data_IF_187536851695
#
_entry.id   IF_187536851695
#
_cell.length_a   1.000
_cell.length_b   1.000
_cell.length_c   1.000
_cell.angle_alpha   90.00
_cell.angle_beta   90.00
_cell.angle_gamma   90.00
#
_symmetry.space_group_name_H-M   'P 1'
#
loop_
_entity.id
_entity.type
_entity.pdbx_description
1 polymer ?
#
# COMPACT_ATOMS: atom_id res chain seq x y z
N UNK A 1 9.98 1.66 -3.74
CA UNK A 1 9.91 0.36 -2.86
C UNK A 1 11.05 0.56 -1.03
N UNK A 2 11.15 0.08 -0.62
CA UNK A 2 11.88 0.25 0.84
C UNK A 2 13.74 0.16 0.63
N UNK A 3 14.49 0.39 0.67
CA UNK A 3 15.62 0.19 0.63
C UNK A 3 15.85 -0.59 1.70
N UNK A 4 16.50 -2.07 1.22
CA UNK A 4 16.63 -3.26 2.14
C UNK A 4 17.64 -2.99 2.97
N UNK A 5 18.68 -3.04 2.33
CA UNK A 5 20.04 -2.71 3.12
C UNK A 5 20.00 -1.47 4.38
N UNK A 6 19.59 -0.40 3.92
CA UNK A 6 19.27 0.98 4.65
C UNK A 6 18.41 0.19 6.22
N UNK A 7 17.38 -0.06 5.60
CA UNK A 7 16.36 -1.37 6.58
C UNK A 7 17.33 -1.95 7.82
N UNK A 8 18.26 -2.92 7.37
CA UNK A 8 19.09 -3.83 7.96
C UNK A 8 19.79 -2.75 8.96
N UNK A 9 20.41 -1.89 8.36
CA UNK A 9 21.36 -0.83 8.91
C UNK A 9 20.81 0.24 10.19
N UNK A 10 19.68 0.74 9.72
CA UNK A 10 18.78 1.44 11.06
C UNK A 10 18.24 0.30 11.83
N UNK A 11 17.89 -0.85 11.72
CA UNK A 11 17.78 -1.88 13.02
C UNK A 11 18.38 -1.98 13.86
N UNK A 12 20.16 -2.15 13.10
CA UNK A 12 21.18 -2.32 13.69
C UNK A 12 21.68 -0.96 14.58
N UNK A 13 21.26 -0.27 14.04
CA UNK A 13 21.52 1.20 15.06
C UNK A 13 20.42 1.19 15.96
N UNK A 14 19.12 0.97 15.72
CA UNK A 14 18.01 1.52 16.94
C UNK A 14 18.39 0.32 17.77
N UNK A 15 19.21 -1.07 17.67
CA UNK A 15 19.71 -2.27 18.51
C UNK A 15 20.10 -2.08 20.03
N UNK A 16 20.95 -0.92 19.34
CA UNK A 16 22.02 -0.24 20.51
C UNK A 16 21.25 0.50 21.66
N UNK A 17 20.43 0.80 20.98
CA UNK A 17 19.35 1.86 22.21
C UNK A 17 18.25 1.02 22.75
N UNK A 18 17.82 -0.13 22.01
CA UNK A 18 16.41 -0.87 22.65
C UNK A 18 17.07 -2.28 23.61
N UNK A 19 18.44 -2.80 23.30
CA UNK A 19 18.92 -3.76 23.81
C UNK A 19 18.81 -3.89 25.16
N UNK A 20 17.83 -4.77 26.05
CA UNK A 20 17.47 -4.73 27.47
C UNK A 20 16.65 -3.49 28.15
N UNK A 21 15.47 -3.05 26.99
CA UNK A 21 14.03 -2.70 27.34
C UNK A 21 13.32 -3.66 27.15
N UNK A 22 12.17 -3.25 28.09
CA UNK A 22 11.06 -4.32 27.63
C UNK A 22 9.99 -4.05 26.64
N UNK A 23 10.10 -5.44 25.82
CA UNK A 23 9.37 -5.10 24.92
C UNK A 23 7.86 -4.63 24.86
N UNK A 24 7.55 -4.84 26.02
CA UNK A 24 5.50 -4.66 26.27
C UNK A 24 5.84 -3.39 26.41
N UNK A 25 6.77 -2.40 26.35
CA UNK A 25 6.32 -0.67 26.97
C UNK A 25 6.74 -0.22 25.63
N UNK A 26 5.54 -0.13 24.85
CA UNK A 26 5.64 0.19 23.50
C UNK A 26 5.63 2.00 23.34
N UNK A 27 5.39 2.87 24.09
CA UNK A 27 5.39 3.93 24.26
C UNK A 27 6.59 4.33 24.42
N UNK A 28 7.38 3.60 25.70
CA UNK A 28 9.06 3.79 25.55
C UNK A 28 10.18 3.75 24.62
N UNK A 29 9.63 2.74 23.88
CA UNK A 29 10.30 1.75 22.60
C UNK A 29 9.97 2.98 22.07
N UNK A 30 8.78 3.30 21.44
CA UNK A 30 8.62 4.38 20.10
C UNK A 30 9.25 5.58 20.67
N UNK A 31 9.45 5.87 21.71
CA UNK A 31 10.08 7.41 22.18
C UNK A 31 11.77 7.23 22.22
N UNK A 32 11.87 6.13 22.53
CA UNK A 32 13.22 5.43 22.22
C UNK A 32 13.87 5.79 21.01
N UNK A 33 13.07 5.00 20.19
CA UNK A 33 13.42 5.04 18.42
C UNK A 33 13.91 6.24 17.96
N UNK A 34 12.61 7.19 17.99
CA UNK A 34 12.76 8.76 17.82
C UNK A 34 13.73 9.11 18.31
N UNK A 35 14.23 8.91 19.12
CA UNK A 35 15.35 9.80 19.91
C UNK A 35 16.65 9.30 18.77
N UNK A 36 16.91 7.82 19.36
CA UNK A 36 18.06 7.54 18.68
C UNK A 36 18.17 7.75 17.21
N UNK A 37 17.10 7.36 16.39
CA UNK A 37 17.19 7.31 14.83
C UNK A 37 15.87 8.60 14.61
N UNK A 38 15.94 9.58 14.34
CA UNK A 38 14.63 11.00 14.08
C UNK A 38 14.23 10.34 12.39
N UNK A 39 12.63 10.73 12.31
CA UNK A 39 12.53 10.32 10.94
C UNK A 39 12.86 8.65 10.59
N UNK A 40 12.82 7.96 9.47
CA UNK A 40 12.79 6.94 9.34
C UNK A 40 11.56 5.56 9.92
N UNK A 41 10.39 6.00 9.36
CA UNK A 41 8.95 5.48 9.83
C UNK A 41 8.98 3.69 9.65
N UNK A 42 9.66 3.61 8.35
CA UNK A 42 9.60 2.29 7.61
C UNK A 42 10.30 1.11 8.83
N UNK A 43 11.75 1.84 9.33
CA UNK A 43 12.68 0.72 10.30
C UNK A 43 11.99 0.53 11.42
N UNK A 44 11.20 1.82 12.08
CA UNK A 44 10.38 1.80 13.35
C UNK A 44 9.05 0.36 13.12
N UNK A 45 8.73 0.99 12.25
CA UNK A 45 7.22 0.33 11.92
C UNK A 45 7.59 -1.25 12.26
N UNK A 46 9.04 -1.55 11.73
CA UNK A 46 9.18 -3.34 11.70
C UNK A 46 9.65 -3.68 13.49
N UNK A 47 10.11 -3.06 14.18
CA UNK A 47 10.32 -2.90 15.61
C UNK A 47 8.95 -2.76 16.43
N UNK A 48 8.24 -1.74 15.97
CA UNK A 48 6.77 -2.05 16.58
C UNK A 48 5.98 -2.60 16.66
N UNK A 49 5.60 -3.53 15.23
CA UNK A 49 4.82 -4.57 15.15
C UNK A 49 5.44 -5.37 15.71
N UNK A 50 6.88 -6.08 15.73
CA UNK A 50 7.35 -6.97 17.00
C UNK A 50 7.20 -6.89 17.83
N UNK A 51 6.80 -5.68 18.67
CA UNK A 51 6.61 -5.57 20.02
C UNK A 51 5.01 -5.39 20.21
N UNK A 52 4.03 -5.12 19.64
CA UNK A 52 3.09 -5.64 19.55
C UNK A 52 2.77 -7.37 19.28
N UNK A 53 3.29 -7.76 18.50
CA UNK A 53 2.98 -9.55 18.69
C UNK A 53 3.54 -9.84 20.35
N UNK A 54 4.92 -9.52 20.67
CA UNK A 54 4.97 -10.05 21.88
C UNK A 54 4.21 -9.58 22.63
N UNK A 55 3.35 -8.09 22.92
CA UNK A 55 2.66 -8.28 23.57
C UNK A 55 1.43 -8.77 23.86
N UNK A 56 1.35 -8.95 22.86
CA UNK A 56 -0.23 -9.82 22.49
C UNK A 56 -0.36 -11.54 22.88
N UNK A 57 0.81 -11.92 22.87
CA UNK A 57 1.58 -13.41 23.21
C UNK A 57 1.75 -13.49 24.27
N UNK A 58 2.17 -12.24 24.80
CA UNK A 58 2.51 -12.33 26.71
C UNK A 58 1.26 -12.17 27.48
N UNK A 59 -0.14 -11.54 27.12
CA UNK A 59 -1.12 -11.67 27.00
C UNK A 59 -2.02 -12.32 26.78
N UNK A 60 -1.81 -13.10 25.83
CA UNK A 60 -2.43 -14.41 25.84
C UNK A 60 -4.09 -13.69 24.48
N UNK A 61 -3.47 -12.51 24.17
CA UNK A 61 -5.00 -12.09 23.40
C UNK A 61 -4.52 -11.68 21.77
N UNK A 62 -5.22 -11.81 21.35
CA UNK A 62 -5.16 -11.52 19.71
C UNK A 62 -4.77 -9.99 19.38
N UNK A 63 -3.93 -9.50 18.50
CA UNK A 63 -3.82 -8.06 18.06
C UNK A 63 -4.83 -7.24 18.04
N UNK A 64 -5.95 -7.95 17.50
CA UNK A 64 -6.85 -6.80 17.22
C UNK A 64 -8.07 -6.51 18.62
N UNK A 65 -7.98 -7.84 19.85
CA UNK A 65 -8.56 -7.14 20.84
C UNK A 65 -7.75 -6.16 22.19
N UNK A 66 -6.13 -6.37 21.24
CA UNK A 66 -5.46 -5.21 22.14
C UNK A 66 -5.57 -3.82 21.66
N UNK A 67 -6.05 -3.67 20.10
CA UNK A 67 -6.65 -2.26 19.69
C UNK A 67 -7.65 -1.83 19.51
N UNK A 68 -8.85 -2.60 20.33
CA UNK A 68 -10.01 -2.35 20.70
C UNK A 68 -10.94 -3.28 20.08
N UNK A 69 -10.85 -4.36 19.89
CA UNK A 69 -11.49 -5.76 19.45
C UNK A 69 -11.80 -5.63 17.95
N UNK A 70 -12.69 -7.19 17.72
CA UNK A 70 -12.64 -7.71 16.38
C UNK A 70 -14.04 -7.14 15.97
N UNK A 71 -13.78 -6.58 14.65
CA UNK A 71 -15.20 -5.93 14.33
C UNK A 71 -15.66 -6.59 13.35
N UNK A 72 -14.86 -7.59 12.28
CA UNK A 72 -15.92 -8.63 11.29
C UNK A 72 -14.88 -9.98 11.65
N UNK A 73 -15.20 -10.88 10.97
CA UNK A 73 -14.76 -12.35 10.82
C UNK A 73 -13.45 -12.40 9.47
N UNK A 74 -14.05 -11.31 8.27
CA UNK A 74 -13.20 -11.31 7.03
C UNK A 74 -13.17 -10.26 6.71
N UNK A 75 -12.62 -9.77 6.41
CA UNK A 75 -11.94 -8.71 5.14
C UNK A 75 -11.87 -8.93 3.68
N UNK A 76 -12.70 -8.28 3.13
CA UNK A 76 -12.58 -8.32 1.47
C UNK A 76 -11.73 -7.78 0.73
N UNK A 77 -10.35 -8.59 -0.05
CA UNK A 77 -9.11 -7.82 -0.60
C UNK A 77 -9.15 -8.02 -1.70
N UNK A 78 -8.30 -7.16 -2.04
CA UNK A 78 -8.75 -6.98 -4.03
C UNK A 78 -7.38 -8.00 -4.35
N UNK A 79 -7.47 -7.70 -5.50
CA UNK A 79 -6.22 -8.49 -6.15
C UNK A 79 -5.51 -7.50 -6.90
N UNK A 80 -4.37 -7.39 -6.79
CA UNK A 80 -3.02 -6.56 -6.95
C UNK A 80 -2.57 -6.92 -8.90
N UNK A 81 -2.43 -6.10 -9.27
CA UNK A 81 -2.49 -5.75 -10.98
C UNK A 81 -1.76 -5.03 -11.45
N UNK A 82 -0.16 -5.85 -11.90
CA UNK A 82 1.10 -5.00 -12.25
C UNK A 82 0.81 -4.58 -13.66
N UNK A 83 1.80 -3.41 -13.21
CA UNK A 83 1.79 -2.46 -14.69
C UNK A 83 2.48 -3.20 -16.17
N UNK A 84 1.74 -3.55 -16.97
CA UNK A 84 2.23 -4.26 -17.95
C UNK A 84 1.78 -3.54 -19.12
N UNK A 85 1.39 -4.51 -20.51
CA UNK A 85 0.72 -3.88 -21.52
C UNK A 85 -1.19 -3.88 -21.37
N UNK A 86 -1.78 -3.70 -22.15
CA UNK A 86 -3.27 -3.45 -21.55
C UNK A 86 -3.83 -4.54 -22.01
N UNK A 87 -2.92 -5.27 -22.69
CA UNK A 87 -3.59 -7.38 -23.05
C UNK A 87 -3.19 -8.16 -21.51
N UNK A 88 -1.89 -7.65 -21.63
CA UNK A 88 -1.42 -8.27 -19.87
C UNK A 88 -2.33 -8.00 -19.34
N UNK A 89 -2.58 -6.68 -18.97
CA UNK A 89 -3.21 -6.35 -17.42
C UNK A 89 -4.79 -7.24 -17.74
N UNK A 90 -5.50 -6.52 -18.69
CA UNK A 90 -6.73 -7.37 -18.95
C UNK A 90 -6.96 -9.31 -18.18
N UNK A 91 -5.76 -9.98 -18.94
CA UNK A 91 -5.44 -11.17 -18.80
C UNK A 91 -5.37 -11.13 -17.03
N UNK A 92 -4.39 -9.95 -16.42
CA UNK A 92 -4.06 -10.72 -15.22
C UNK A 92 -5.83 -10.26 -14.66
N UNK A 93 -6.25 -9.49 -14.79
CA UNK A 93 -8.02 -8.97 -13.70
C UNK A 93 -8.57 -10.00 -14.52
N UNK A 94 -9.02 -11.04 -15.49
CA UNK A 94 -9.32 -12.43 -15.57
C UNK A 94 -9.42 -13.45 -14.80
N UNK A 95 -7.85 -13.66 -14.72
CA UNK A 95 -7.10 -14.86 -14.00
C UNK A 95 -7.39 -14.54 -12.36
N UNK A 96 -7.28 -13.16 -11.88
CA UNK A 96 -8.04 -12.63 -10.61
C UNK A 96 -9.53 -12.69 -10.41
N UNK A 97 -10.21 -12.42 -11.21
CA UNK A 97 -11.75 -12.48 -11.11
C UNK A 97 -12.25 -14.51 -11.01
N UNK A 98 -10.98 -15.38 -12.23
CA UNK A 98 -11.34 -16.75 -11.90
C UNK A 98 -11.24 -17.04 -10.64
N UNK A 99 -10.39 -16.46 -10.08
CA UNK A 99 -10.35 -16.90 -8.11
C UNK A 99 -10.96 -16.23 -7.21
N UNK A 100 -12.26 -15.58 -7.96
CA UNK A 100 -13.31 -15.03 -7.11
C UNK A 100 -12.64 -13.77 -6.74
N UNK A 101 -11.86 -12.48 -7.37
CA UNK A 101 -11.66 -11.33 -7.06
C UNK A 101 -12.77 -10.75 -7.34
N UNK A 102 -13.24 -9.37 -6.99
CA UNK A 102 -13.95 -8.79 -7.45
C UNK A 102 -13.46 -7.00 -7.25
N UNK A 103 -12.40 -6.60 -6.56
CA UNK A 103 -11.94 -5.41 -6.34
C UNK A 103 -10.25 -6.06 -7.09
N UNK A 104 -10.00 -4.75 -7.66
CA UNK A 104 -8.49 -4.99 -8.10
C UNK A 104 -8.15 -3.52 -7.93
N UNK A 105 -6.52 -3.69 -8.05
CA UNK A 105 -5.83 -2.60 -7.84
C UNK A 105 -5.05 -3.09 -8.46
N UNK A 106 -5.14 -1.39 -9.57
CA UNK A 106 -4.18 -1.62 -10.56
C UNK A 106 -3.07 -1.02 -10.71
N UNK A 107 -1.95 -1.14 -10.99
CA UNK A 107 -0.73 -0.06 -11.33
C UNK A 107 -0.91 0.37 -12.42
N UNK A 108 -0.72 1.77 -12.46
CA UNK A 108 -0.47 2.50 -13.74
C UNK A 108 0.76 3.52 -13.69
N UNK A 109 1.04 4.58 -14.14
CA UNK A 109 2.06 5.72 -14.34
C UNK A 109 3.22 5.02 -14.93
N UNK A 110 3.68 5.73 -15.72
CA UNK A 110 4.72 5.42 -16.61
C UNK A 110 5.17 7.01 -16.89
N UNK A 111 6.08 6.43 -17.97
CA UNK A 111 6.52 8.27 -18.92
C UNK A 111 5.82 8.57 -19.76
N UNK A 112 5.28 7.65 -20.39
CA UNK A 112 4.17 7.96 -21.34
C UNK A 112 2.73 8.33 -20.96
N UNK A 113 1.97 9.25 -20.99
CA UNK A 113 0.48 9.13 -20.30
C UNK A 113 -0.32 8.46 -21.36
N UNK A 114 -0.06 8.22 -22.65
CA UNK A 114 -0.97 8.02 -23.50
C UNK A 114 -0.97 6.22 -23.48
N UNK A 115 0.32 5.96 -22.83
CA UNK A 115 0.15 4.35 -22.99
C UNK A 115 -0.40 3.90 -21.10
N UNK A 116 -0.21 4.86 -20.77
CA UNK A 116 -1.45 5.01 -18.97
C UNK A 116 -3.01 5.23 -19.54
N UNK A 117 -3.33 5.97 -20.26
CA UNK A 117 -4.71 6.21 -20.89
C UNK A 117 -5.17 4.84 -21.61
N UNK A 118 -4.49 4.24 -22.34
CA UNK A 118 -4.49 3.06 -23.13
C UNK A 118 -4.47 1.55 -21.91
N UNK A 119 -4.11 1.13 -21.37
CA UNK A 119 -4.12 0.69 -20.12
C UNK A 119 -5.46 0.90 -19.33
N UNK A 120 -5.57 2.35 -19.13
CA UNK A 120 -7.16 2.64 -18.28
C UNK A 120 -8.38 2.19 -18.94
N UNK A 121 -8.21 2.28 -20.10
CA UNK A 121 -9.49 2.59 -21.24
C UNK A 121 -9.49 1.13 -21.49
N UNK A 122 -8.66 0.46 -21.75
CA UNK A 122 -8.52 -1.45 -21.83
C UNK A 122 -9.12 -2.16 -20.55
N UNK A 123 -8.32 -1.99 -19.79
CA UNK A 123 -9.08 -2.89 -18.06
C UNK A 123 -10.77 -2.10 -17.99
N UNK A 124 -10.66 -0.91 -18.20
CA UNK A 124 -12.51 -0.36 -17.82
C UNK A 124 -13.62 -1.02 -19.13
N UNK A 125 -12.95 -1.46 -20.57
CA UNK A 125 -13.89 -1.73 -21.08
C UNK A 125 -14.73 -3.56 -20.89
N UNK A 126 -13.40 -4.01 -20.00
CA UNK A 126 -13.86 -4.83 -19.93
C UNK A 126 -14.33 -5.37 -17.88
N UNK A 127 -14.45 -4.24 -17.64
CA UNK A 127 -14.64 -4.70 -16.40
C UNK A 127 -16.52 -4.49 -15.98
N UNK A 128 -16.88 -5.77 -15.79
CA UNK A 128 -18.14 -5.41 -15.23
C UNK A 128 -19.22 -5.04 -13.92
N UNK A 129 -19.89 -4.01 -14.17
CA UNK A 129 -20.66 -3.02 -13.17
C UNK A 129 -20.53 -3.87 -11.54
N UNK A 130 -20.87 -4.70 -11.21
CA UNK A 130 -20.32 -5.68 -9.88
C UNK A 130 -18.76 -6.06 -9.42
N UNK A 131 -17.84 -5.21 -10.10
CA UNK A 131 -16.41 -4.90 -9.62
C UNK A 131 -16.18 -3.83 -9.53
N UNK A 132 -15.14 -3.44 -8.52
CA UNK A 132 -14.51 -2.50 -8.45
C UNK A 132 -12.72 -2.48 -8.32
N UNK A 133 -12.50 -1.20 -9.38
CA UNK A 133 -10.92 -1.18 -9.70
C UNK A 133 -10.59 0.58 -8.81
N UNK A 134 -8.96 0.21 -8.56
CA UNK A 134 -8.27 1.43 -8.00
C UNK A 134 -7.33 1.41 -9.16
N UNK A 135 -7.16 2.53 -9.51
CA UNK A 135 -5.30 2.94 -10.18
C UNK A 135 -4.94 3.62 -9.36
N UNK A 136 -3.68 2.61 -9.00
CA UNK A 136 -2.62 3.05 -8.32
C UNK A 136 -1.50 3.83 -9.06
N UNK A 137 -1.17 5.21 -9.27
CA UNK A 137 0.07 5.64 -9.70
C UNK A 137 1.19 5.62 -9.20
N UNK A 138 1.42 5.35 -7.58
CA UNK A 138 2.02 5.78 -6.65
C UNK A 138 3.39 6.95 -6.95
N UNK A 139 2.68 8.43 -7.16
CA UNK A 139 3.50 9.03 -7.37
C UNK A 139 3.83 9.20 -8.70
N UNK A 140 3.53 8.53 -9.75
CA UNK A 140 4.45 8.56 -10.71
C UNK A 140 4.43 9.95 -11.65
N UNK A 141 2.97 10.55 -11.46
CA UNK A 141 2.34 11.43 -12.37
C UNK A 141 2.94 13.04 -11.77
N UNK A 142 3.45 13.88 -12.64
CA UNK A 142 3.62 15.28 -12.27
C UNK A 142 1.67 15.73 -12.40
N UNK A 143 1.45 17.03 -11.64
CA UNK A 143 -0.04 17.26 -11.57
C UNK A 143 -0.43 17.87 -13.24
N UNK A 144 -0.01 18.13 -14.14
CA UNK A 144 -0.21 18.59 -15.31
C UNK A 144 -0.60 17.10 -15.83
N UNK A 145 0.15 16.11 -16.31
CA UNK A 145 0.01 14.18 -16.61
C UNK A 145 -0.86 14.08 -15.55
N UNK A 146 -1.54 13.94 -14.56
CA UNK A 146 -2.64 13.44 -13.49
C UNK A 146 -3.80 14.29 -14.29
N UNK A 147 -4.13 15.51 -14.34
CA UNK A 147 -4.78 16.36 -15.10
C UNK A 147 -5.48 15.89 -16.33
N UNK A 148 -4.59 15.68 -17.47
CA UNK A 148 -4.49 15.08 -18.81
C UNK A 148 -4.89 13.63 -18.63
N UNK A 149 -4.14 13.07 -17.61
CA UNK A 149 -4.77 11.52 -17.95
C UNK A 149 -6.51 11.40 -17.45
N UNK A 150 -6.46 11.93 -16.31
CA UNK A 150 -8.09 11.77 -15.88
C UNK A 150 -8.94 12.53 -16.55
N UNK A 151 -8.61 13.59 -17.59
CA UNK A 151 -9.80 14.39 -18.22
C UNK A 151 -10.21 13.33 -19.45
N UNK A 152 -8.98 12.64 -19.95
CA UNK A 152 -9.26 12.14 -20.88
C UNK A 152 -9.78 10.74 -20.46
N UNK A 153 -9.72 10.03 -19.42
CA UNK A 153 -10.40 8.82 -19.02
C UNK A 153 -11.97 9.00 -18.38
N UNK A 154 -12.51 10.09 -18.20
CA UNK A 154 -13.37 10.41 -17.01
C UNK A 154 -14.22 9.97 -17.50
N UNK A 155 -15.07 9.73 -18.99
CA UNK A 155 -15.94 9.37 -19.02
C UNK A 155 -16.12 7.63 -19.36
N UNK A 156 -14.96 7.11 -19.32
CA UNK A 156 -14.88 5.54 -18.95
C UNK A 156 -14.04 5.11 -17.31
N UNK A 157 -13.93 5.74 -16.83
CA UNK A 157 -12.92 5.55 -15.36
C UNK A 157 -13.31 6.51 -14.75
N UNK A 158 -14.49 6.95 -14.25
CA UNK A 158 -14.92 7.99 -13.17
C UNK A 158 -14.37 7.08 -11.66
N UNK A 159 -13.17 7.02 -11.28
CA UNK A 159 -12.54 5.55 -10.55
C UNK A 159 -11.91 6.55 -9.34
N UNK A 160 -11.37 5.27 -8.76
CA UNK A 160 -10.80 5.93 -7.72
C UNK A 160 -8.97 6.06 -8.20
N UNK A 161 -7.89 6.92 -7.70
CA UNK A 161 -7.20 7.56 -8.41
C UNK A 161 -5.91 7.10 -6.65
N UNK A 162 -5.21 6.20 -6.59
CA UNK A 162 -4.27 6.18 -5.74
C UNK A 162 -3.67 7.15 -5.52
N UNK A 163 -2.86 7.94 -4.93
CA UNK A 163 -1.76 8.93 -5.11
C UNK A 163 -0.88 9.28 -6.40
N UNK A 164 -1.93 9.94 -7.23
CA UNK A 164 -1.50 10.06 -8.35
C UNK A 164 -0.53 11.17 -8.69
N UNK A 165 0.25 12.02 -7.81
CA UNK A 165 1.10 13.02 -7.33
C UNK A 165 1.86 13.05 -6.20
N UNK A 166 2.94 13.30 -6.18
CA UNK A 166 4.18 13.25 -5.23
C UNK A 166 3.52 13.90 -3.83
N UNK A 167 2.81 14.92 -3.44
CA UNK A 167 1.95 15.17 -2.30
C UNK A 167 0.53 15.49 -2.81
N UNK A 168 0.27 15.35 -1.12
CA UNK A 168 -1.14 15.30 -0.97
C UNK A 168 -2.28 17.06 -1.84
N UNK A 169 -1.15 17.87 -1.58
CA UNK A 169 -1.29 19.88 -1.68
C UNK A 169 -1.07 19.87 -3.61
N UNK A 170 -0.76 18.48 -4.31
CA UNK A 170 -0.66 18.42 -5.82
C UNK A 170 -1.74 18.32 -6.30
#
# INVERSE_FOLDING_TARGET
>A
PAFGHGIRAGIEELARALLGQDPRKLDVLNRTMDVALPGHPYIKAAIDIACWDILGKTAGLPLCDLLGGRDGDAVLTNSSISNGTPEEMVALIADARARGYTVHSCKVGGTDPAADIARIEAVMSGLPASERITFDVNRAWTPAVAVEVMNVVAGVAPGWYEQPCETMEQ
#
